data_IF_470521113993
#
_entry.id   IF_470521113993
#
_cell.length_a   1.000
_cell.length_b   1.000
_cell.length_c   1.000
_cell.angle_alpha   90.00
_cell.angle_beta   90.00
_cell.angle_gamma   90.00
#
_symmetry.space_group_name_H-M   'P 1'
#
loop_
_entity.id
_entity.type
_entity.pdbx_description
1 polymer ?
#
# COMPACT_ATOMS: atom_id res chain seq x y z
N UNK A 1 -0.66 -28.57 0.35
CA UNK A 1 0.19 -27.88 0.57
C UNK A 1 -0.40 -26.60 -0.44
N UNK A 2 -1.03 -25.80 -0.28
CA UNK A 2 -1.59 -24.82 -1.44
C UNK A 2 -0.39 -23.60 -2.16
N UNK A 3 -0.95 -23.05 -2.93
CA UNK A 3 -0.03 -22.03 -3.52
C UNK A 3 0.25 -20.70 -2.08
N UNK A 4 -1.04 -20.78 -1.89
CA UNK A 4 -0.77 -19.00 -1.04
C UNK A 4 -0.23 -20.01 0.20
N UNK A 5 -0.01 -20.82 1.16
CA UNK A 5 0.72 -21.05 1.88
C UNK A 5 2.31 -20.98 0.91
N UNK A 6 2.33 -21.41 0.31
CA UNK A 6 4.31 -21.60 -0.11
C UNK A 6 4.59 -20.18 -0.39
N UNK A 7 3.58 -18.98 -1.09
CA UNK A 7 3.75 -17.83 -0.90
C UNK A 7 4.07 -17.09 0.29
N UNK A 8 3.19 -17.16 1.45
CA UNK A 8 3.56 -16.74 2.57
C UNK A 8 4.63 -17.21 3.03
N UNK A 9 4.95 -18.49 3.08
CA UNK A 9 6.70 -18.80 3.37
C UNK A 9 7.52 -18.56 2.61
N UNK A 10 7.43 -18.27 1.17
CA UNK A 10 8.48 -17.66 0.52
C UNK A 10 8.73 -15.90 0.91
N UNK A 11 7.52 -15.52 1.71
CA UNK A 11 7.50 -13.72 2.00
C UNK A 11 8.30 -13.90 3.35
N UNK A 12 8.36 -14.86 4.43
CA UNK A 12 8.85 -14.95 5.71
C UNK A 12 9.78 -15.10 5.15
N UNK A 13 10.58 -16.41 4.27
CA UNK A 13 12.37 -16.54 3.76
C UNK A 13 13.18 -14.79 3.13
N UNK A 14 11.99 -14.21 2.84
CA UNK A 14 12.43 -13.21 2.14
C UNK A 14 12.37 -11.92 3.53
N UNK A 15 12.26 -12.16 4.22
CA UNK A 15 12.25 -11.07 5.39
C UNK A 15 11.06 -10.19 5.37
N UNK A 16 9.87 -10.82 5.16
CA UNK A 16 8.51 -9.75 4.99
C UNK A 16 7.85 -10.69 6.69
N UNK A 17 7.48 -10.01 7.22
CA UNK A 17 7.12 -9.58 8.87
C UNK A 17 5.32 -10.01 8.53
N UNK A 18 5.09 -9.54 7.38
CA UNK A 18 3.70 -9.38 7.64
C UNK A 18 3.54 -10.10 5.86
N UNK A 19 2.41 -10.62 5.74
CA UNK A 19 1.90 -11.41 4.40
C UNK A 19 0.26 -11.82 4.34
N UNK A 20 -0.05 -11.22 3.47
CA UNK A 20 -1.76 -11.32 3.06
C UNK A 20 -2.29 -11.41 1.20
N UNK A 21 -2.96 -12.51 1.58
CA UNK A 21 -3.71 -12.33 -0.36
C UNK A 21 -5.06 -11.91 0.20
N UNK A 22 -5.35 -10.56 -0.84
CA UNK A 22 -6.52 -9.88 -0.72
C UNK A 22 -6.60 -10.17 -2.08
N UNK A 23 -8.25 -9.90 -1.94
CA UNK A 23 -9.50 -9.71 -3.43
C UNK A 23 -8.82 -8.12 -4.58
N UNK A 24 -9.03 -8.18 -5.75
CA UNK A 24 -8.55 -7.21 -6.06
C UNK A 24 -9.85 -6.08 -6.81
N UNK A 25 -11.05 -6.29 -5.66
CA UNK A 25 -12.31 -6.03 -6.34
C UNK A 25 -12.33 -3.89 -6.52
N UNK A 26 -13.27 -3.37 -6.79
CA UNK A 26 -13.17 -2.05 -7.03
C UNK A 26 -13.31 -1.44 -5.33
N UNK A 27 -12.40 -0.38 -5.57
CA UNK A 27 -12.04 0.05 -4.08
C UNK A 27 -12.71 0.33 -3.51
N UNK A 28 -13.97 0.21 -2.00
CA UNK A 28 -14.81 0.90 -1.51
C UNK A 28 -14.20 2.55 -0.98
N UNK A 29 -13.46 2.78 -0.87
CA UNK A 29 -12.92 4.06 -0.19
C UNK A 29 -12.86 4.87 -1.58
N UNK A 30 -12.65 4.95 -2.35
CA UNK A 30 -12.46 5.47 -3.87
C UNK A 30 -13.38 7.01 -3.46
N UNK A 31 -14.69 7.10 -3.08
CA UNK A 31 -15.16 8.16 -2.26
C UNK A 31 -14.58 9.09 -1.64
N UNK A 32 -14.32 8.14 -0.80
CA UNK A 32 -13.27 9.32 0.03
C UNK A 32 -11.88 9.98 -0.46
N UNK A 33 -11.51 9.10 -1.03
CA UNK A 33 -9.97 9.56 -2.06
C UNK A 33 -10.36 10.88 -3.18
N UNK A 34 -11.78 10.74 -3.73
CA UNK A 34 -11.88 11.72 -4.94
C UNK A 34 -12.45 12.66 -4.11
N UNK A 35 -12.89 13.04 -2.99
CA UNK A 35 -13.00 14.23 -2.40
C UNK A 35 -11.86 14.51 -1.51
N UNK A 36 -10.73 13.53 -0.84
CA UNK A 36 -9.48 14.19 -0.36
C UNK A 36 -8.60 14.64 -1.54
N UNK A 37 -8.78 14.06 -2.63
CA UNK A 37 -8.34 14.88 -3.75
C UNK A 37 -8.75 16.44 -4.34
N UNK A 38 -10.14 16.34 -4.43
CA UNK A 38 -10.60 17.67 -4.82
C UNK A 38 -10.55 19.02 -3.60
N UNK A 39 -10.78 18.79 -2.91
CA UNK A 39 -10.18 19.29 -1.89
C UNK A 39 -9.13 19.62 -1.40
N UNK A 40 -7.94 19.56 -2.63
CA UNK A 40 -6.50 19.81 -2.41
C UNK A 40 -5.67 19.05 -1.40
N UNK A 41 -6.45 18.25 -0.76
CA UNK A 41 -5.25 17.54 0.71
C UNK A 41 -3.88 16.94 0.21
N UNK A 42 -3.96 16.83 -1.10
CA UNK A 42 -2.48 15.65 -1.47
C UNK A 42 -1.44 17.25 -1.46
N UNK A 43 -1.71 18.27 -1.24
CA UNK A 43 -0.69 19.70 -1.32
C UNK A 43 0.14 19.29 -2.70
N UNK A 44 0.93 19.24 -2.85
CA UNK A 44 1.61 19.57 -3.95
C UNK A 44 2.18 18.17 -4.25
N UNK A 45 1.90 17.18 -4.24
CA UNK A 45 2.02 15.91 -4.65
C UNK A 45 0.88 15.21 -5.94
N UNK A 46 0.80 16.61 -6.97
CA UNK A 46 0.40 16.08 -7.71
C UNK A 46 -0.40 14.81 -8.96
N UNK A 47 0.73 14.37 -8.49
CA UNK A 47 0.79 12.47 -9.13
C UNK A 47 -0.40 11.59 -8.56
N UNK A 48 -0.84 12.13 -7.50
CA UNK A 48 -2.37 11.61 -6.63
C UNK A 48 -3.50 12.17 -7.57
N UNK A 49 -3.72 13.61 -8.17
CA UNK A 49 -4.76 13.70 -8.18
C UNK A 49 -4.72 13.86 -10.15
N UNK A 50 -3.76 12.93 -11.33
CA UNK A 50 -3.24 12.74 -12.42
C UNK A 50 -4.85 12.01 -12.29
N UNK A 51 -5.66 11.98 -13.00
CA UNK A 51 -6.72 10.86 -13.93
C UNK A 51 -6.40 9.58 -14.09
N UNK A 52 -5.28 9.29 -14.21
CA UNK A 52 -4.74 7.91 -14.44
C UNK A 52 -4.54 7.12 -13.30
N UNK A 53 -3.68 8.25 -12.36
CA UNK A 53 -3.72 7.62 -11.08
C UNK A 53 -4.78 7.42 -10.10
N UNK A 54 -6.04 8.12 -10.34
CA UNK A 54 -6.99 8.05 -9.98
C UNK A 54 -7.96 6.67 -10.37
N UNK A 55 -7.67 6.09 -11.08
CA UNK A 55 -8.39 5.61 -12.52
C UNK A 55 -7.59 3.88 -11.99
N UNK A 56 -6.68 3.70 -11.87
CA UNK A 56 -5.97 2.43 -11.10
C UNK A 56 -5.94 1.94 -10.14
N UNK A 57 -6.50 3.57 -8.40
CA UNK A 57 -6.39 3.38 -7.48
C UNK A 57 -8.11 2.47 -7.54
N UNK A 58 -9.22 3.05 -8.27
CA UNK A 58 -9.95 2.88 -8.64
C UNK A 58 -10.19 0.93 -8.60
N UNK A 59 -9.38 0.58 -9.67
CA UNK A 59 -9.75 -0.65 -10.22
C UNK A 59 -8.25 -1.54 -11.18
N UNK A 60 -7.97 -2.40 -10.47
CA UNK A 60 -6.54 -2.86 -10.70
C UNK A 60 -6.24 -3.43 -12.07
N UNK A 61 -7.95 -3.76 -12.12
CA UNK A 61 -8.14 -4.28 -13.52
C UNK A 61 -7.48 -3.42 -14.28
N UNK A 62 -7.64 -2.34 -14.61
CA UNK A 62 -7.74 -1.04 -15.68
C UNK A 62 -6.09 -0.93 -15.50
N UNK A 63 -5.51 -1.61 -15.23
CA UNK A 63 -3.44 -1.60 -15.00
C UNK A 63 -3.80 -3.54 -15.61
N UNK A 64 -3.78 -4.32 -14.92
CA UNK A 64 -3.57 -5.81 -15.58
C UNK A 64 -5.14 -6.26 -15.65
N UNK A 65 -5.70 -6.76 -16.67
CA UNK A 65 -6.89 -7.07 -16.67
C UNK A 65 -7.28 -8.21 -16.59
N UNK A 66 -6.35 -9.18 -16.37
CA UNK A 66 -6.56 -10.74 -15.88
C UNK A 66 -5.80 -10.95 -14.04
N UNK A 67 -5.98 -9.47 -13.77
CA UNK A 67 -5.53 -9.38 -12.02
C UNK A 67 -6.62 -10.58 -11.39
N UNK A 68 -6.34 -11.13 -10.38
CA UNK A 68 -7.16 -12.18 -9.57
C UNK A 68 -7.03 -11.78 -8.08
N UNK A 69 -6.00 -11.68 -7.48
CA UNK A 69 -5.87 -11.10 -6.20
C UNK A 69 -4.43 -10.77 -6.18
N UNK A 70 -4.10 -9.76 -5.21
CA UNK A 70 -2.85 -8.99 -4.68
C UNK A 70 -2.59 -9.48 -3.40
N UNK A 71 -0.87 -10.17 -3.61
CA UNK A 71 0.14 -10.90 -2.30
C UNK A 71 0.82 -9.32 -1.82
N UNK A 72 -0.16 -9.27 -0.85
CA UNK A 72 0.58 -7.62 -0.13
C UNK A 72 1.51 -8.16 1.07
N UNK A 73 2.53 -7.38 1.41
CA UNK A 73 3.23 -7.88 1.91
C UNK A 73 3.92 -6.39 3.23
N UNK A 74 3.87 -6.69 4.30
CA UNK A 74 4.84 -5.90 5.25
C UNK A 74 6.13 -6.05 5.90
N UNK A 75 6.89 -4.97 5.60
CA UNK A 75 8.22 -4.68 6.04
C UNK A 75 8.30 -3.70 7.23
N UNK A 76 8.53 -4.42 8.24
CA UNK A 76 8.99 -2.79 9.89
C UNK A 76 10.40 -2.91 9.40
N UNK A 77 10.07 -1.39 9.53
CA UNK A 77 11.37 -0.61 8.77
C UNK A 77 11.99 0.56 10.48
N UNK A 78 11.07 -0.19 11.32
CA UNK A 78 11.78 0.16 12.73
C UNK A 78 13.62 0.38 12.54
N UNK A 79 13.65 1.33 13.20
CA UNK A 79 15.49 1.74 13.22
C UNK A 79 15.51 1.73 14.76
N UNK A 80 16.45 2.12 15.72
CA UNK A 80 16.61 2.79 16.93
C UNK A 80 17.43 4.25 16.32
N UNK A 81 17.07 4.95 16.58
CA UNK A 81 17.52 6.05 16.73
C UNK A 81 19.22 6.26 16.97
N UNK A 82 20.31 6.53 15.80
CA UNK A 82 21.51 6.61 16.49
C UNK A 82 21.63 7.11 17.80
N UNK A 83 22.84 7.20 18.68
CA UNK A 83 23.15 7.36 19.63
C UNK A 83 23.62 9.07 19.66
N UNK A 84 22.39 10.56 20.58
CA UNK A 84 22.57 12.06 20.39
C UNK A 84 21.27 12.43 19.18
N UNK A 85 20.47 11.27 19.12
CA UNK A 85 19.28 12.11 18.49
C UNK A 85 18.31 12.55 19.96
N UNK A 86 17.53 13.62 19.91
CA UNK A 86 17.22 13.74 20.66
C UNK A 86 15.93 13.11 21.18
N UNK A 87 15.12 12.99 22.15
CA UNK A 87 13.92 12.64 22.28
C UNK A 87 12.88 13.47 22.15
N UNK A 88 12.40 13.44 20.67
CA UNK A 88 11.37 14.62 20.02
C UNK A 88 10.00 13.38 19.89
N UNK A 89 9.24 14.09 20.81
CA UNK A 89 7.68 13.17 20.87
C UNK A 89 7.09 13.80 19.41
N UNK A 90 7.69 14.62 18.51
CA UNK A 90 7.06 14.98 17.31
C UNK A 90 7.81 13.84 15.74
N UNK A 91 9.17 13.30 16.74
CA UNK A 91 9.48 12.30 15.39
C UNK A 91 9.20 10.51 15.83
N UNK A 92 7.74 10.38 15.55
CA UNK A 92 7.17 9.33 15.66
C UNK A 92 6.45 8.70 16.75
#
# INVERSE_FOLDING_TARGET
MTLTTRLKEQARELGFGLVGVASVEASRHMGLYREWVEDGRHGEMGYLAREDAVARRADLRGTLPTVRSAVVVGHEYFQEDPPGVPADPARG
#
